data_IF_159458747858
#
_entry.id   IF_159458747858
#
_cell.length_a   1.000
_cell.length_b   1.000
_cell.length_c   1.000
_cell.angle_alpha   90.00
_cell.angle_beta   90.00
_cell.angle_gamma   90.00
#
_symmetry.space_group_name_H-M   'P 1'
#
loop_
_entity.id
_entity.type
_entity.pdbx_description
1 polymer ?
#
# COMPACT_ATOMS: atom_id res chain seq x y z
N UNK A 1 -2.74 -9.45 -19.54
CA UNK A 1 -3.94 -8.43 -20.16
C UNK A 1 -4.55 -7.87 -19.36
N UNK A 2 -4.99 -6.38 -19.32
CA UNK A 2 -5.48 -5.31 -18.34
C UNK A 2 -6.78 -5.82 -18.59
N UNK A 3 -7.50 -5.70 -17.28
CA UNK A 3 -9.04 -5.96 -17.36
C UNK A 3 -9.90 -5.15 -16.88
N UNK A 4 -10.58 -4.53 -17.86
CA UNK A 4 -11.83 -3.60 -17.58
C UNK A 4 -13.07 -3.98 -16.73
N UNK A 5 -13.33 -3.22 -15.63
CA UNK A 5 -14.28 -3.74 -14.84
C UNK A 5 -15.86 -2.71 -14.76
N UNK A 6 -16.27 -3.22 -14.75
CA UNK A 6 -18.26 -2.63 -15.24
C UNK A 6 -18.44 -1.74 -13.97
N UNK A 7 -19.17 -0.72 -13.40
CA UNK A 7 -19.97 -0.24 -12.42
C UNK A 7 -20.30 -1.47 -11.72
N UNK A 8 -21.52 -2.50 -11.80
CA UNK A 8 -21.52 -3.29 -11.58
C UNK A 8 -20.37 -4.05 -10.66
N UNK A 9 -18.80 -4.59 -11.23
CA UNK A 9 -18.10 -4.90 -10.29
C UNK A 9 -17.22 -4.09 -9.59
N UNK A 10 -17.21 -2.70 -9.85
CA UNK A 10 -16.52 -1.59 -8.61
C UNK A 10 -17.35 -1.81 -7.65
N UNK A 11 -18.97 -1.77 -7.82
CA UNK A 11 -19.59 -2.00 -6.31
C UNK A 11 -18.76 -2.93 -5.65
N UNK A 12 -18.98 -4.28 -6.34
CA UNK A 12 -18.16 -5.51 -5.38
C UNK A 12 -17.07 -5.29 -4.66
N UNK A 13 -16.20 -4.59 -5.47
CA UNK A 13 -14.66 -4.07 -4.99
C UNK A 13 -14.93 -3.16 -3.76
N UNK A 14 -16.11 -2.18 -3.91
CA UNK A 14 -15.80 -1.08 -2.91
C UNK A 14 -16.17 -1.95 -1.02
N UNK A 15 -16.90 -2.87 -1.66
CA UNK A 15 -17.16 -3.72 -0.47
C UNK A 15 -16.50 -4.59 0.63
N UNK A 16 -15.17 -4.50 -0.49
CA UNK A 16 -13.54 -5.58 0.09
C UNK A 16 -12.35 -4.43 0.51
N UNK A 17 -12.83 -3.52 0.02
CA UNK A 17 -12.22 -2.13 0.61
C UNK A 17 -12.37 -1.40 1.04
N UNK A 18 -13.75 -1.28 1.62
CA UNK A 18 -14.68 -1.12 2.97
C UNK A 18 -13.70 -1.64 4.16
N UNK A 19 -14.33 -2.84 3.87
CA UNK A 19 -13.26 -4.32 4.50
C UNK A 19 -11.47 -3.82 5.28
N UNK A 20 -10.85 -3.87 4.01
CA UNK A 20 -9.61 -3.64 4.10
C UNK A 20 -9.22 -2.10 5.06
N UNK A 21 -10.22 -0.80 4.78
CA UNK A 21 -10.26 0.38 4.92
C UNK A 21 -10.60 -0.14 6.73
N UNK A 22 -11.49 -0.47 6.87
CA UNK A 22 -11.62 -0.50 8.37
C UNK A 22 -10.61 -1.39 9.31
N UNK A 23 -10.01 -2.33 8.48
CA UNK A 23 -8.98 -2.79 9.46
C UNK A 23 -7.79 -2.23 9.50
N UNK A 24 -7.11 -1.56 8.69
CA UNK A 24 -6.19 -0.65 8.89
C UNK A 24 -6.57 0.02 9.80
N UNK A 25 -8.08 0.97 9.96
CA UNK A 25 -8.24 2.21 11.08
C UNK A 25 -8.04 1.25 12.37
N UNK A 26 -8.33 0.24 12.31
CA UNK A 26 -8.28 -1.03 13.72
C UNK A 26 -6.78 -1.23 14.03
N UNK A 27 -5.99 -1.84 13.11
CA UNK A 27 -4.84 -1.70 13.41
C UNK A 27 -4.16 -0.33 13.74
N UNK A 28 -4.54 0.85 13.39
CA UNK A 28 -3.85 2.49 13.83
C UNK A 28 -4.17 2.31 15.45
N UNK A 29 -5.40 2.33 15.72
CA UNK A 29 -6.18 2.22 17.21
C UNK A 29 -5.46 1.73 18.29
N UNK A 30 -4.95 -0.08 17.74
CA UNK A 30 -4.48 -0.72 18.29
C UNK A 30 -2.26 -0.67 18.46
N UNK A 31 -2.26 0.41 17.75
CA UNK A 31 -0.75 0.91 17.80
C UNK A 31 -0.08 1.16 18.60
N UNK A 32 0.77 0.37 19.34
CA UNK A 32 1.02 0.95 20.93
C UNK A 32 2.13 0.26 21.20
N UNK A 33 3.47 1.46 21.78
CA UNK A 33 4.33 0.74 22.30
C UNK A 33 4.39 -0.81 23.43
N UNK A 34 5.00 -2.43 23.05
CA UNK A 34 4.95 -3.08 24.06
C UNK A 34 4.04 -3.77 23.42
N UNK A 35 3.28 -3.67 21.88
CA UNK A 35 2.59 -4.43 21.21
C UNK A 35 3.35 -5.38 20.35
N UNK A 36 3.44 -6.56 20.11
CA UNK A 36 3.84 -7.43 19.17
C UNK A 36 2.93 -7.09 17.69
N UNK A 37 4.10 -7.44 16.94
CA UNK A 37 3.28 -7.36 14.94
C UNK A 37 2.62 -8.58 15.27
N UNK A 38 2.61 -10.05 15.65
CA UNK A 38 1.88 -11.06 15.58
C UNK A 38 0.42 -11.09 16.05
N UNK A 39 0.50 -10.00 17.31
CA UNK A 39 -1.05 -9.38 18.07
C UNK A 39 -1.46 -8.99 16.78
N UNK A 40 -1.39 -7.51 16.11
CA UNK A 40 -1.71 -6.98 15.26
C UNK A 40 -2.34 -7.27 13.70
N UNK A 41 -1.22 -8.79 13.63
CA UNK A 41 -1.91 -9.82 12.38
C UNK A 41 -3.14 -10.62 13.14
N UNK A 42 -3.09 -10.88 14.41
CA UNK A 42 -4.31 -11.85 14.58
C UNK A 42 -5.58 -10.82 14.66
N UNK A 43 -5.51 -9.67 15.78
CA UNK A 43 -6.44 -8.54 15.23
C UNK A 43 -7.07 -8.34 13.84
N UNK A 44 -6.19 -8.39 12.91
CA UNK A 44 -6.40 -8.27 11.52
C UNK A 44 -7.12 -9.30 10.47
N UNK A 45 -6.62 -10.54 10.84
CA UNK A 45 -7.14 -11.51 10.60
C UNK A 45 -8.47 -12.37 11.35
N UNK A 46 -8.98 -11.67 12.27
CA UNK A 46 -10.33 -11.72 13.27
C UNK A 46 -11.05 -10.76 12.53
N UNK A 47 -10.86 -9.73 12.41
CA UNK A 47 -11.93 -8.45 11.92
C UNK A 47 -12.36 -9.34 10.75
N UNK A 48 -11.35 -9.50 9.33
CA UNK A 48 -11.86 -9.63 8.51
C UNK A 48 -12.45 -11.23 8.21
N UNK A 49 -12.36 -11.97 8.90
CA UNK A 49 -12.86 -13.17 8.76
C UNK A 49 -14.50 -12.74 9.32
N UNK A 50 -14.78 -11.89 10.68
CA UNK A 50 -15.85 -11.63 11.11
C UNK A 50 -16.49 -10.88 9.97
N UNK A 51 -16.37 -9.98 9.27
CA UNK A 51 -16.81 -9.21 7.80
C UNK A 51 -17.33 -10.21 6.70
N UNK A 52 -16.79 -11.66 6.72
CA UNK A 52 -17.26 -13.24 6.06
C UNK A 52 -16.26 -12.52 4.54
N UNK A 53 -15.01 -11.80 4.90
CA UNK A 53 -14.38 -12.00 3.84
C UNK A 53 -12.64 -13.06 4.45
N UNK A 54 -11.96 -13.45 3.29
CA UNK A 54 -10.61 -13.78 3.42
C UNK A 54 -9.71 -13.00 3.37
N UNK A 55 -8.56 -12.84 3.89
CA UNK A 55 -7.14 -11.98 4.21
C UNK A 55 -6.33 -12.69 2.47
N UNK A 56 -6.36 -11.59 1.86
CA UNK A 56 -5.61 -11.81 0.76
C UNK A 56 -4.26 -12.28 0.83
N UNK A 57 -3.12 -12.24 1.61
CA UNK A 57 -2.11 -12.43 1.54
C UNK A 57 -1.91 -13.80 2.13
N UNK A 58 -3.08 -14.35 3.24
CA UNK A 58 -2.75 -15.55 3.95
C UNK A 58 -2.58 -17.02 2.64
N UNK A 59 -1.22 -17.02 2.52
CA UNK A 59 -1.03 -18.41 1.66
C UNK A 59 -0.61 -17.59 0.33
N UNK A 60 -0.72 -16.35 -0.12
CA UNK A 60 -0.63 -16.37 -1.09
C UNK A 60 1.25 -16.23 -1.20
N UNK A 61 1.27 -16.95 -2.42
CA UNK A 61 2.93 -17.26 -2.95
C UNK A 61 3.19 -18.22 -1.44
N UNK A 62 2.65 -18.53 -0.50
CA UNK A 62 3.43 -18.74 0.49
C UNK A 62 3.83 -18.06 2.00
N UNK A 63 3.18 -16.48 1.55
CA UNK A 63 2.75 -15.70 2.71
C UNK A 63 2.22 -16.11 3.87
N UNK A 64 2.98 -16.40 5.53
CA UNK A 64 2.19 -17.11 6.09
C UNK A 64 1.20 -15.77 7.13
N UNK A 65 1.22 -14.85 6.60
CA UNK A 65 0.51 -13.88 7.77
C UNK A 65 -0.77 -13.15 6.81
N UNK A 66 -1.69 -12.87 7.43
CA UNK A 66 -2.96 -12.18 6.95
C UNK A 66 -2.32 -11.19 6.69
N UNK A 67 -2.11 -10.72 6.91
CA UNK A 67 -1.39 -8.81 7.05
C UNK A 67 0.06 -8.68 7.13
N UNK A 68 1.19 -7.23 6.04
CA UNK A 68 2.09 -7.38 6.40
C UNK A 68 2.21 -6.23 7.56
N UNK A 69 3.28 -6.87 8.21
CA UNK A 69 3.64 -5.55 9.13
C UNK A 69 5.00 -5.15 9.25
N UNK A 70 5.86 -3.90 8.49
CA UNK A 70 6.95 -3.46 8.43
C UNK A 70 6.94 -2.55 9.19
N UNK A 71 8.45 -2.73 10.16
CA UNK A 71 8.68 -1.56 11.07
C UNK A 71 9.76 -0.65 10.95
N UNK A 72 10.09 0.50 10.96
CA UNK A 72 11.41 1.33 10.76
C UNK A 72 11.65 1.30 9.19
N UNK A 73 12.74 0.77 9.24
CA UNK A 73 13.45 0.22 7.84
C UNK A 73 13.21 -0.79 7.23
N UNK A 74 11.78 -1.21 7.62
CA UNK A 74 11.19 -2.23 7.12
C UNK A 74 10.09 -1.54 5.91
N UNK A 75 10.53 -1.93 4.39
CA UNK A 75 9.53 -0.88 3.74
C UNK A 75 7.95 -1.61 3.31
N UNK A 76 8.48 -3.13 2.76
CA UNK A 76 6.65 -3.92 3.02
C UNK A 76 7.08 -5.43 3.30
N UNK A 77 6.13 -5.78 2.84
CA UNK A 77 6.38 -7.47 3.52
C UNK A 77 7.07 -7.96 4.73
N UNK A 78 7.00 -6.74 5.56
CA UNK A 78 7.04 -7.88 6.75
C UNK A 78 6.47 -8.33 7.22
N UNK A 79 7.22 -9.86 7.77
CA UNK A 79 6.06 -11.16 8.46
C UNK A 79 6.04 -10.54 9.78
N UNK A 80 5.19 -10.33 10.61
CA UNK A 80 4.24 -10.93 11.71
C UNK A 80 4.75 -12.12 12.41
N UNK A 81 5.21 -11.26 13.49
CA UNK A 81 5.96 -11.84 14.88
C UNK A 81 6.17 -11.47 16.08
N UNK A 82 5.62 -12.87 16.83
CA UNK A 82 5.96 -12.63 18.82
C UNK A 82 7.27 -11.88 19.06
N UNK A 83 8.10 -11.75 18.95
CA UNK A 83 9.32 -11.55 18.90
C UNK A 83 9.54 -9.85 17.97
N UNK A 84 8.85 -9.40 17.65
CA UNK A 84 8.73 -8.15 16.99
C UNK A 84 7.85 -7.43 17.76
N UNK A 85 8.48 -6.53 19.06
CA UNK A 85 7.50 -5.86 19.59
C UNK A 85 7.80 -4.30 19.20
N UNK A 86 6.68 -3.45 18.93
CA UNK A 86 6.79 -2.25 18.67
C UNK A 86 7.10 -1.46 19.93
N UNK A 87 8.15 -0.28 19.84
CA UNK A 87 9.03 0.54 20.33
C UNK A 87 8.05 2.15 19.87
N UNK A 88 8.28 2.52 21.67
CA UNK A 88 8.04 4.31 21.26
C UNK A 88 8.72 4.62 20.03
N UNK A 89 8.28 5.76 19.59
CA UNK A 89 9.19 6.52 18.18
C UNK A 89 9.46 6.01 17.01
N UNK A 90 9.01 4.06 16.74
CA UNK A 90 8.93 3.86 15.78
C UNK A 90 7.72 4.54 14.45
N UNK A 91 7.73 4.12 13.63
CA UNK A 91 6.90 3.95 12.65
C UNK A 91 5.95 2.88 11.99
N UNK A 92 5.26 2.34 11.76
CA UNK A 92 5.02 0.76 11.15
C UNK A 92 4.32 0.88 10.56
N UNK A 93 4.21 0.46 9.13
CA UNK A 93 3.25 0.26 7.80
C UNK A 93 2.50 -0.80 7.95
N UNK A 94 0.85 -0.74 8.28
CA UNK A 94 0.49 -2.20 7.56
C UNK A 94 0.19 -2.28 6.22
N UNK A 95 0.26 -3.64 5.20
CA UNK A 95 -0.26 -3.91 4.18
C UNK A 95 -1.33 -4.66 4.45
N UNK A 96 -2.58 -4.57 3.79
CA UNK A 96 -3.89 -5.39 3.97
C UNK A 96 -4.62 -5.64 3.12
N UNK A 97 -4.82 -6.97 2.52
CA UNK A 97 -5.63 -7.17 1.46
C UNK A 97 -6.97 -7.86 2.22
N UNK A 98 -7.96 -8.05 1.35
CA UNK A 98 -9.38 -8.93 1.74
C UNK A 98 -9.89 -9.16 0.69
N UNK A 99 -10.19 -10.38 0.87
CA UNK A 99 -11.54 -10.69 -0.73
C UNK A 99 -12.80 -11.34 -0.58
N UNK A 100 -13.43 -10.39 -0.45
CA UNK A 100 -14.92 -10.52 -0.40
C UNK A 100 -15.90 -10.89 -1.91
N UNK A 101 -16.65 -12.03 -1.98
CA UNK A 101 -17.30 -12.14 -3.45
C UNK A 101 -16.35 -12.52 -4.24
N UNK A 102 -15.39 -12.85 -3.97
CA UNK A 102 -14.06 -13.01 -5.14
C UNK A 102 -13.77 -11.84 -5.65
N UNK A 103 -13.42 -10.62 -4.59
CA UNK A 103 -13.27 -9.64 -5.29
C UNK A 103 -11.99 -9.03 -4.29
N UNK A 104 -10.91 -8.39 -4.58
CA UNK A 104 -9.83 -8.17 -3.94
C UNK A 104 -10.35 -6.37 -3.42
N UNK A 105 -9.65 -6.30 -2.48
CA UNK A 105 -9.40 -4.78 -1.54
C UNK A 105 -8.09 -4.67 -1.43
N UNK A 106 -7.45 -3.97 -1.46
CA UNK A 106 -5.69 -3.72 -1.20
C UNK A 106 -5.92 -2.00 -0.46
N UNK A 107 -4.75 -2.19 0.44
CA UNK A 107 -4.53 -0.57 0.81
C UNK A 107 -3.16 -0.97 2.17
N UNK A 108 -2.42 0.24 2.17
CA UNK A 108 -1.56 -0.08 3.13
C UNK A 108 -1.39 1.58 4.21
N UNK A 109 -1.29 1.78 5.34
CA UNK A 109 -0.64 3.09 6.20
C UNK A 109 0.21 2.28 6.81
N UNK A 110 1.36 4.14 7.27
CA UNK A 110 2.00 3.98 7.99
C UNK A 110 1.64 4.74 9.16
N UNK A 111 1.82 4.28 10.47
CA UNK A 111 1.21 4.79 11.84
C UNK A 111 2.29 4.71 12.58
N UNK A 112 1.77 6.58 13.52
CA UNK A 112 3.73 6.14 14.82
C UNK A 112 3.17 5.40 15.75
N UNK A 113 3.74 4.63 16.32
CA UNK A 113 4.70 4.21 17.50
C UNK A 113 4.28 5.17 18.99
N UNK A 114 3.65 5.44 19.29
CA UNK A 114 3.59 6.82 20.37
C UNK A 114 4.09 7.70 19.94
N UNK A 115 5.12 8.69 20.60
CA UNK A 115 5.87 9.86 20.18
C UNK A 115 6.67 9.81 18.79
N UNK A 116 6.73 10.26 17.87
CA UNK A 116 7.61 10.24 16.74
C UNK A 116 8.39 11.27 16.71
N UNK A 117 9.59 11.21 15.75
CA UNK A 117 10.54 12.45 15.32
C UNK A 117 9.48 13.04 14.35
N UNK A 118 10.03 14.34 14.24
CA UNK A 118 9.21 15.43 13.11
C UNK A 118 9.64 15.06 11.90
N UNK A 119 10.49 14.15 11.82
CA UNK A 119 11.45 13.44 10.27
C UNK A 119 10.54 12.67 9.89
N UNK A 120 10.00 12.01 10.93
CA UNK A 120 9.59 10.53 10.67
C UNK A 120 8.04 11.04 10.51
N UNK A 121 7.26 11.80 11.01
CA UNK A 121 5.79 12.19 10.65
C UNK A 121 6.22 13.06 9.28
N UNK A 122 7.32 13.68 8.72
CA UNK A 122 7.47 14.58 7.69
C UNK A 122 7.17 13.21 6.79
N UNK A 123 8.35 12.47 6.97
CA UNK A 123 8.13 11.25 5.48
C UNK A 123 6.77 10.03 5.58
N UNK A 124 5.65 10.33 7.03
CA UNK A 124 4.87 9.68 6.57
C UNK A 124 3.79 10.87 5.84
N UNK A 125 3.80 11.93 5.84
CA UNK A 125 2.85 13.00 5.57
C UNK A 125 3.19 12.99 3.59
N UNK A 126 4.10 12.81 3.48
CA UNK A 126 4.87 13.11 2.41
C UNK A 126 4.42 12.07 1.32
N UNK A 127 4.79 10.84 1.98
CA UNK A 127 4.57 9.51 1.49
C UNK A 127 2.96 9.34 1.20
N UNK A 128 1.66 9.78 2.10
CA UNK A 128 0.62 10.28 1.94
C UNK A 128 0.66 10.89 0.84
N UNK A 129 0.89 12.27 0.48
CA UNK A 129 0.89 13.42 -0.52
C UNK A 129 1.25 12.84 -1.84
N UNK A 130 2.60 11.63 -1.44
CA UNK A 130 2.75 11.19 -2.85
C UNK A 130 1.20 10.48 -3.88
N UNK A 131 0.42 9.66 -3.12
CA UNK A 131 -0.65 8.90 -3.58
C UNK A 131 -1.66 10.05 -3.59
N UNK A 132 -2.15 11.10 -2.83
CA UNK A 132 -3.11 12.57 -3.16
C UNK A 132 -2.45 12.83 -4.47
N UNK A 133 -1.33 13.31 -4.90
CA UNK A 133 -1.06 14.31 -5.88
C UNK A 133 -1.02 13.39 -6.95
N UNK A 134 -0.80 11.75 -6.77
CA UNK A 134 -0.86 10.90 -8.37
C UNK A 134 -2.39 10.89 -8.38
N UNK A 135 -3.22 10.71 -7.59
CA UNK A 135 -4.49 10.67 -8.09
C UNK A 135 -5.21 12.06 -8.52
N UNK A 136 -4.88 13.13 -7.94
CA UNK A 136 -5.31 14.37 -8.81
C UNK A 136 -4.95 14.95 -9.87
N UNK A 137 -3.39 13.98 -10.45
CA UNK A 137 -2.96 13.76 -11.64
C UNK A 137 -3.87 13.23 -12.74
N UNK A 138 -5.02 12.35 -12.66
CA UNK A 138 -5.22 11.27 -13.58
C UNK A 138 -6.53 11.82 -14.21
N UNK A 139 -6.31 11.75 -15.87
CA UNK A 139 -7.17 12.52 -16.25
C UNK A 139 -7.45 11.17 -17.41
N UNK A 140 -9.06 10.13 -17.22
CA UNK A 140 -8.96 8.88 -18.10
C UNK A 140 -9.26 9.54 -19.50
N UNK A 141 -8.52 8.84 -20.50
CA UNK A 141 -7.86 8.98 -21.86
C UNK A 141 -7.01 9.71 -21.79
N UNK A 142 -6.56 10.42 -20.84
CA UNK A 142 -4.94 11.32 -20.99
C UNK A 142 -3.78 10.58 -20.57
N UNK A 143 -4.18 10.56 -19.29
CA UNK A 143 -2.91 10.28 -18.34
C UNK A 143 -2.50 9.38 -18.62
N UNK A 144 -1.02 8.71 -18.63
CA UNK A 144 -0.25 7.73 -18.77
C UNK A 144 0.37 7.60 -17.45
N UNK A 145 0.41 5.65 -17.31
CA UNK A 145 1.27 5.28 -15.74
C UNK A 145 2.79 5.92 -15.91
N UNK A 146 3.44 6.38 -16.86
CA UNK A 146 4.76 7.08 -16.63
C UNK A 146 3.99 8.37 -15.98
N UNK A 147 3.08 9.41 -16.13
CA UNK A 147 2.69 10.57 -15.30
C UNK A 147 2.67 10.17 -13.83
N UNK A 148 1.90 9.20 -13.59
CA UNK A 148 1.60 8.42 -12.47
C UNK A 148 2.87 8.61 -11.75
N UNK A 149 3.74 7.88 -12.30
CA UNK A 149 5.15 7.68 -11.28
C UNK A 149 6.11 9.00 -11.19
N UNK A 150 5.66 9.78 -12.43
CA UNK A 150 6.79 10.77 -12.37
C UNK A 150 6.09 12.14 -11.16
N UNK A 151 4.75 12.07 -11.15
CA UNK A 151 4.43 12.83 -10.01
C UNK A 151 5.01 12.47 -8.36
N UNK A 152 4.72 11.36 -8.01
CA UNK A 152 5.25 10.48 -6.87
C UNK A 152 6.55 11.06 -7.00
N UNK A 153 7.70 10.69 -7.66
CA UNK A 153 8.89 10.78 -7.83
C UNK A 153 9.38 12.52 -7.40
N UNK A 154 8.90 12.96 -8.51
CA UNK A 154 9.28 14.36 -8.25
C UNK A 154 8.97 15.10 -6.90
N UNK A 155 7.54 14.73 -6.65
CA UNK A 155 7.19 15.38 -5.34
C UNK A 155 8.44 14.64 -4.02
N UNK A 156 8.21 13.39 -3.93
CA UNK A 156 9.54 12.53 -2.70
C UNK A 156 10.54 13.20 -2.86
N UNK A 157 11.12 13.13 -3.68
CA UNK A 157 12.93 13.66 -4.63
C UNK A 157 12.85 15.16 -4.30
N UNK A 158 11.74 15.89 -3.58
CA UNK A 158 11.81 17.56 -3.90
C UNK A 158 11.69 17.71 -1.98
N UNK A 159 11.76 16.63 -1.33
CA UNK A 159 11.87 16.99 0.21
C UNK A 159 13.17 15.47 0.12
N UNK A 160 13.98 15.69 -0.93
CA UNK A 160 14.97 15.08 -0.58
C UNK A 160 15.10 12.96 0.36
N UNK A 161 13.67 12.64 -0.33
CA UNK A 161 13.22 11.17 -0.28
C UNK A 161 13.95 10.84 -1.42
N UNK A 162 14.38 9.31 -1.10
CA UNK A 162 13.99 8.05 -2.07
C UNK A 162 12.87 7.50 -2.43
N UNK A 163 12.42 6.97 -3.35
CA UNK A 163 11.56 6.37 -4.30
C UNK A 163 12.38 4.74 -4.90
N UNK A 164 11.43 3.91 -3.47
CA UNK A 164 11.63 2.40 -3.95
C UNK A 164 11.39 2.28 -5.56
N UNK A 165 12.48 1.43 -6.41
CA UNK A 165 11.98 0.87 -7.48
C UNK A 165 12.19 -0.49 -8.03
N UNK A 166 12.72 -1.24 -7.42
CA UNK A 166 11.76 -2.84 -7.55
C UNK A 166 10.94 -3.39 -6.97
N UNK A 167 9.80 -2.32 -6.21
CA UNK A 167 8.72 -2.92 -6.15
C UNK A 167 7.82 -1.40 -7.07
N UNK A 168 6.31 -2.25 -7.70
CA UNK A 168 5.62 -1.17 -7.89
C UNK A 168 3.99 -1.30 -8.08
N UNK A 169 3.80 -0.60 -8.09
CA UNK A 169 1.93 -1.02 -7.94
C UNK A 169 1.35 -1.53 -8.62
N UNK A 170 0.24 -2.00 -8.70
CA UNK A 170 -0.31 -2.71 -9.91
C UNK A 170 -1.84 -2.63 -9.96
N UNK A 171 -2.63 -3.41 -11.42
CA UNK A 171 -4.36 -3.72 -11.24
C UNK A 171 -4.57 -4.67 -10.61
N UNK A 172 -5.57 -4.63 -10.07
CA UNK A 172 -6.52 -5.21 -8.84
C UNK A 172 -7.63 -5.53 -9.34
N UNK A 173 -8.21 -6.39 -9.03
CA UNK A 173 -9.52 -6.92 -9.33
C UNK A 173 -10.13 -8.11 -8.70
N UNK A 174 -10.03 -9.75 -9.55
CA UNK A 174 -10.15 -11.42 -9.28
C UNK A 174 -8.71 -11.47 -8.67
N UNK A 175 -7.52 -11.30 -9.33
CA UNK A 175 -6.96 -11.49 -8.91
C UNK A 175 -6.25 -10.51 -7.84
N UNK A 176 -5.42 -10.56 -7.40
CA UNK A 176 -4.58 -9.73 -6.19
C UNK A 176 -3.90 -8.61 -7.31
N UNK A 177 -2.74 -9.50 -8.10
CA UNK A 177 -1.98 -8.99 -9.34
C UNK A 177 -2.74 -9.34 -10.37
N UNK A 178 -2.82 -8.03 -11.04
CA UNK A 178 -3.53 -7.72 -12.76
C UNK A 178 -2.78 -7.06 -12.65
N UNK A 179 -2.50 -7.17 -14.17
CA UNK A 179 -1.99 -5.75 -15.20
C UNK A 179 -2.75 -4.31 -15.19
N UNK A 180 -2.09 -3.39 -15.09
CA UNK A 180 -0.37 -3.24 -15.61
C UNK A 180 0.26 -3.20 -14.03
N UNK A 181 1.49 -3.26 -14.18
CA UNK A 181 2.43 -2.79 -13.21
C UNK A 181 1.99 -0.73 -13.30
N UNK A 182 2.35 -0.46 -11.92
CA UNK A 182 2.02 0.99 -11.71
C UNK A 182 3.40 1.65 -10.79
N UNK A 183 4.40 1.71 -11.46
CA UNK A 183 5.57 2.33 -10.98
C UNK A 183 5.08 3.62 -10.39
N UNK A 184 5.90 3.61 -8.87
CA UNK A 184 6.32 4.97 -8.56
C UNK A 184 6.83 5.87 -8.95
N UNK A 185 7.77 5.71 -9.96
CA UNK A 185 8.66 6.80 -10.78
C UNK A 185 8.55 6.42 -12.04
N UNK A 186 9.32 7.12 -13.03
CA UNK A 186 9.02 7.07 -14.71
C UNK A 186 9.18 8.98 -15.17
N UNK A 187 8.78 8.65 -16.72
CA UNK A 187 9.02 9.74 -16.86
C UNK A 187 7.48 10.21 -17.52
N UNK A 188 7.10 11.45 -17.53
CA UNK A 188 5.79 11.53 -18.53
C UNK A 188 5.63 11.62 -19.51
N UNK A 189 4.30 11.33 -19.95
CA UNK A 189 3.73 10.89 -21.12
C UNK A 189 4.05 9.50 -21.86
N UNK A 190 4.60 8.82 -20.95
CA UNK A 190 5.18 7.51 -21.21
C UNK A 190 4.22 6.43 -20.91
N UNK A 191 4.30 5.03 -20.88
CA UNK A 191 3.42 3.87 -20.29
C UNK A 191 2.64 3.21 -21.14
N UNK A 192 1.49 2.89 -20.35
CA UNK A 192 -0.16 2.53 -20.68
C UNK A 192 -0.85 3.89 -20.17
N UNK A 193 -1.72 3.79 -21.40
CA UNK A 193 -3.31 5.14 -20.64
C UNK A 193 -3.55 4.71 -20.02
N UNK A 194 -4.27 5.52 -18.89
CA UNK A 194 -5.28 5.58 -18.20
C UNK A 194 -6.31 5.40 -18.29
N UNK A 195 -7.52 4.37 -18.64
CA UNK A 195 -8.67 4.47 -18.85
C UNK A 195 -9.98 3.92 -18.07
N UNK A 196 -11.22 4.13 -18.26
CA UNK A 196 -12.23 4.18 -17.56
C UNK A 196 -12.27 2.24 -17.62
N UNK A 197 -12.84 1.97 -16.42
CA UNK A 197 -13.06 0.78 -15.96
C UNK A 197 -11.70 0.06 -15.54
N UNK A 198 -10.69 0.83 -15.54
CA UNK A 198 -9.11 0.14 -14.68
C UNK A 198 -9.64 0.49 -13.26
N UNK A 199 -8.92 -0.61 -12.31
CA UNK A 199 -8.79 -0.19 -11.21
C UNK A 199 -7.42 -0.83 -10.75
N UNK A 200 -6.76 -0.15 -10.37
CA UNK A 200 -5.38 -0.11 -9.62
C UNK A 200 -4.82 0.22 -8.28
N UNK A 201 -3.76 -0.17 -7.72
CA UNK A 201 -3.15 -0.34 -6.19
C UNK A 201 -2.29 0.88 -6.77
N UNK A 202 -2.34 2.00 -6.03
CA UNK A 202 -1.08 3.18 -6.17
C UNK A 202 -0.66 3.22 -4.87
N UNK A 203 0.98 2.62 -4.91
CA UNK A 203 1.11 2.21 -3.40
C UNK A 203 2.73 2.99 -3.31
N UNK A 204 2.85 4.55 -2.85
CA UNK A 204 3.94 4.87 -2.84
C UNK A 204 4.93 4.38 -1.45
N UNK A 205 5.62 3.53 -2.30
CA UNK A 205 7.18 3.28 -1.05
C UNK A 205 8.08 3.82 -0.94
N UNK A 206 8.12 5.42 0.19
CA UNK A 206 9.33 5.99 0.37
C UNK A 206 9.88 5.60 1.22
N UNK A 207 11.40 6.11 0.93
CA UNK A 207 12.49 6.61 2.48
C UNK A 207 12.88 7.47 2.74
N UNK A 208 13.25 7.31 4.04
CA UNK A 208 13.89 8.48 4.19
C UNK A 208 15.77 9.10 3.93
N UNK A 209 16.09 7.63 2.62
CA UNK A 209 17.46 7.79 2.40
C UNK A 209 17.75 7.39 1.29
N UNK A 210 18.38 6.26 0.84
CA UNK A 210 18.73 5.72 -0.33
C UNK A 210 17.49 5.14 -1.05
N UNK A 211 17.58 5.00 -1.61
CA UNK A 211 16.11 4.55 -2.89
C UNK A 211 16.47 2.66 -2.64
N UNK A 212 17.33 2.52 -2.65
CA UNK A 212 17.91 0.87 -2.71
C UNK A 212 17.83 -0.03 -1.54
N UNK A 213 16.72 -1.43 -1.89
CA UNK A 213 16.47 -1.60 -1.26
C UNK A 213 17.28 -3.47 -0.46
N UNK A 214 17.44 -4.13 0.20
CA UNK A 214 17.71 -5.50 0.41
C UNK A 214 16.54 -6.12 0.91
N UNK A 215 16.43 -7.51 0.13
CA UNK A 215 15.58 -8.61 0.33
C UNK A 215 15.97 -9.81 1.22
N UNK A 216 15.65 -9.62 2.46
CA UNK A 216 16.13 -10.96 3.43
C UNK A 216 15.71 -12.20 2.88
N UNK A 217 16.91 -12.85 4.07
CA UNK A 217 16.55 -14.10 3.56
C UNK A 217 15.41 -15.43 4.28
N UNK A 218 14.66 -14.54 5.07
CA UNK A 218 12.77 -15.15 5.13
C UNK A 218 12.37 -15.34 3.48
N UNK A 219 12.81 -14.55 2.52
CA UNK A 219 12.20 -14.27 1.65
C UNK A 219 10.80 -13.57 0.70
N UNK A 220 10.47 -12.71 1.72
CA UNK A 220 9.72 -11.99 1.59
C UNK A 220 10.12 -10.36 2.36
N UNK A 221 10.53 -10.18 3.25
CA UNK A 221 10.86 -8.95 3.95
C UNK A 221 12.02 -8.10 3.27
N UNK A 222 11.17 -6.83 2.52
CA UNK A 222 12.38 -5.78 2.27
C UNK A 222 12.44 -4.86 2.99
N UNK A 223 13.89 -4.28 2.90
CA UNK A 223 14.52 -3.30 4.18
C UNK A 223 14.98 -2.39 3.24
N UNK A 224 15.56 -1.01 3.55
CA UNK A 224 16.24 0.41 3.16
C UNK A 224 17.86 -0.59 3.47
N UNK A 225 18.26 -0.24 2.26
CA UNK A 225 20.17 -0.76 2.08
C UNK A 225 20.39 0.15 3.53
N UNK A 226 20.31 1.03 3.50
CA UNK A 226 21.16 2.21 4.68
C UNK A 226 20.35 2.18 6.02
N UNK A 227 19.09 1.30 6.11
CA UNK A 227 18.18 1.15 7.74
C UNK A 227 17.73 1.97 8.16
N UNK A 228 17.60 2.99 7.11
CA UNK A 228 16.61 4.85 7.55
C UNK A 228 15.54 3.76 7.56
N UNK A 229 14.41 4.85 8.02
CA UNK A 229 12.63 4.50 7.85
C UNK A 229 12.33 4.96 6.79
N UNK A 230 11.20 3.94 6.37
CA UNK A 230 10.77 3.91 5.19
C UNK A 230 9.58 3.70 5.92
N UNK A 231 8.38 4.47 4.56
CA UNK A 231 6.85 4.73 4.56
C UNK A 231 6.29 4.24 3.43
N UNK A 232 4.87 3.47 3.68
CA UNK A 232 4.12 2.81 2.47
C UNK A 232 2.80 3.35 2.81
N UNK A 233 2.19 4.11 1.72
CA UNK A 233 0.55 4.74 1.59
C UNK A 233 -0.07 3.85 0.45
N UNK A 234 -0.58 3.26 0.67
CA UNK A 234 -1.49 2.71 -0.39
C UNK A 234 -3.23 2.89 -0.28
N UNK A 235 -3.66 2.99 -1.69
CA UNK A 235 -5.18 2.57 -1.95
C UNK A 235 -5.65 1.75 -3.51
N UNK A 236 -6.60 1.38 -3.60
CA UNK A 236 -7.19 0.64 -4.66
C UNK A 236 -8.10 1.95 -5.14
N UNK A 237 -8.21 1.94 -6.19
CA UNK A 237 -8.47 3.56 -7.44
C UNK A 237 -9.46 2.85 -8.03
N UNK A 238 -10.38 3.60 -8.45
CA UNK A 238 -11.14 2.80 -9.62
C UNK A 238 -11.72 4.22 -11.02
N UNK A 239 -11.27 3.70 -12.45
CA UNK A 239 -11.45 5.03 -12.68
C UNK A 239 -12.77 4.91 -13.50
N UNK A 240 -13.78 5.60 -13.16
CA UNK A 240 -14.91 5.57 -13.85
C UNK A 240 -15.57 6.67 -14.40
N UNK A 241 -16.45 6.85 -15.30
CA UNK A 241 -16.87 7.94 -15.77
C UNK A 241 -17.69 9.59 -15.28
N UNK A 242 -17.07 9.46 -13.65
CA UNK A 242 -17.24 10.60 -12.93
C UNK A 242 -15.82 10.98 -12.70
N UNK A 243 -14.65 10.28 -12.81
CA UNK A 243 -13.56 10.54 -12.88
C UNK A 243 -13.22 9.35 -11.39
N UNK A 244 -11.63 9.59 -11.09
CA UNK A 244 -11.23 8.91 -10.07
C UNK A 244 -11.86 8.26 -8.77
N UNK A 245 -12.49 7.21 -8.39
CA UNK A 245 -12.90 6.90 -7.20
C UNK A 245 -11.93 6.32 -6.43
N UNK A 246 -11.24 6.56 -4.78
CA UNK A 246 -10.64 5.90 -3.74
C UNK A 246 -11.15 4.81 -3.33
N UNK A 247 -11.33 3.69 -3.33
CA UNK A 247 -11.94 2.49 -3.11
C UNK A 247 -11.80 2.11 -1.22
N UNK A 248 -10.81 2.53 -0.77
CA UNK A 248 -10.25 2.17 0.23
C UNK A 248 -9.55 3.43 1.00
N UNK A 249 -10.51 4.30 0.58
CA UNK A 249 -10.09 5.75 1.88
C UNK A 249 -11.46 6.06 3.00
#
# INVERSE_FOLDING_TARGET
MITIKSDAQVKLMRRANQIVKDTLNLLCEHTKPGVSTYELNRLAHEYIVSQGAVPSFLNYHGFPASICVSVDSEVVHGIPSKSKILHEGSIVSYDCGAIFDGWHGDAARTCAVGLISCECQQLIDVTEQCFFKAVESIVAGVTRLGDIGHVIQQHAESFGYGVVRELVGHGIGRSMHEDPEVPNFGTAGRGIRISEGMTLAIEPMITMGTERVDFLDDGWTVKTQDRKPAAHYENTIAITSNGVEILSL
#
